data_IF_929823587307
#
_entry.id   IF_929823587307
#
_cell.length_a   1.000
_cell.length_b   1.000
_cell.length_c   1.000
_cell.angle_alpha   90.00
_cell.angle_beta   90.00
_cell.angle_gamma   90.00
#
_symmetry.space_group_name_H-M   'P 1'
#
loop_
_entity.id
_entity.type
_entity.pdbx_description
1 polymer ?
#
# COMPACT_ATOMS: atom_id res chain seq x y z
N UNK A 1 18.62 -2.26 9.46
CA UNK A 1 19.60 -2.52 7.63
C UNK A 1 18.35 -2.99 7.02
N UNK A 2 18.28 -2.12 5.69
CA UNK A 2 17.13 -2.57 4.69
C UNK A 2 17.89 -3.75 4.06
N UNK A 3 17.18 -5.35 3.85
CA UNK A 3 18.07 -6.49 3.71
C UNK A 3 17.34 -6.79 2.17
N UNK A 4 18.18 -7.44 1.15
CA UNK A 4 17.89 -7.76 0.12
C UNK A 4 16.80 -8.91 0.20
N UNK A 5 16.78 -9.70 1.49
CA UNK A 5 15.39 -10.70 1.72
C UNK A 5 14.01 -9.76 1.71
N UNK A 6 14.06 -8.87 2.51
CA UNK A 6 12.74 -7.85 2.99
C UNK A 6 12.46 -7.31 1.82
N UNK A 7 13.35 -6.41 1.34
CA UNK A 7 12.93 -6.11 -0.77
C UNK A 7 11.76 -7.39 -1.35
N UNK A 8 12.57 -8.40 -1.74
CA UNK A 8 12.13 -9.78 -2.04
C UNK A 8 10.49 -10.05 -2.03
N UNK A 9 10.58 -10.11 -0.21
CA UNK A 9 9.10 -10.44 0.20
C UNK A 9 8.65 -9.60 0.17
N UNK A 10 8.22 -8.45 0.10
CA UNK A 10 7.58 -6.97 -0.08
C UNK A 10 7.19 -7.20 -1.15
N UNK A 11 8.23 -6.77 -2.42
CA UNK A 11 7.94 -7.06 -3.84
C UNK A 11 7.05 -7.88 -4.31
N UNK A 12 7.61 -9.33 -3.88
CA UNK A 12 6.62 -10.49 -3.94
C UNK A 12 4.93 -10.28 -3.77
N UNK A 13 5.15 -10.12 -2.42
CA UNK A 13 3.50 -9.79 -1.68
C UNK A 13 2.62 -8.26 -2.35
N UNK A 14 3.04 -7.81 -2.53
CA UNK A 14 2.80 -6.33 -3.49
C UNK A 14 2.13 -6.85 -4.64
N UNK A 15 3.12 -7.53 -5.16
CA UNK A 15 2.74 -8.47 -6.71
C UNK A 15 1.87 -8.79 -6.55
N UNK A 16 1.45 -10.06 -5.82
CA UNK A 16 0.32 -11.17 -5.49
C UNK A 16 -0.72 -10.17 -5.05
N UNK A 17 -0.59 -8.69 -3.81
CA UNK A 17 -1.82 -8.24 -3.90
C UNK A 17 -2.18 -7.40 -4.82
N UNK A 18 -1.26 -6.37 -5.81
CA UNK A 18 -2.25 -5.83 -6.25
C UNK A 18 -2.69 -6.62 -8.03
N UNK A 19 -2.09 -8.45 -8.07
CA UNK A 19 -3.07 -9.44 -8.98
C UNK A 19 -4.27 -9.35 -8.28
N UNK A 20 -4.42 -9.84 -7.00
CA UNK A 20 -5.50 -9.59 -6.55
C UNK A 20 -6.77 -8.72 -6.07
N UNK A 21 -6.31 -7.18 -6.26
CA UNK A 21 -7.28 -6.13 -6.13
C UNK A 21 -7.82 -5.94 -8.08
N UNK A 22 -7.18 -6.45 -8.53
CA UNK A 22 -7.68 -6.28 -10.04
C UNK A 22 -8.83 -6.84 -9.76
N UNK A 23 -10.13 -6.59 -10.27
CA UNK A 23 -11.64 -7.05 -9.79
C UNK A 23 -12.18 -6.92 -8.40
N UNK A 24 -11.46 -6.77 -7.64
CA UNK A 24 -12.08 -6.56 -6.32
C UNK A 24 -13.21 -5.50 -6.22
N UNK A 25 -14.19 -6.05 -6.03
CA UNK A 25 -14.98 -4.52 -5.17
C UNK A 25 -15.22 -4.59 -3.60
N UNK A 26 -14.57 -3.73 -3.28
CA UNK A 26 -15.02 -3.41 -1.70
C UNK A 26 -15.53 -2.45 -0.71
N UNK A 27 -16.59 -2.34 -1.71
CA UNK A 27 -17.82 -1.94 -1.19
C UNK A 27 -19.25 -3.02 -1.51
N UNK A 28 -19.27 -3.30 -0.33
CA UNK A 28 -20.88 -4.35 -0.49
C UNK A 28 -21.88 -4.09 -0.84
N UNK A 29 -21.83 -2.74 -0.81
CA UNK A 29 -23.44 -1.61 -1.55
C UNK A 29 -23.75 -1.89 -2.70
N UNK A 30 -22.55 -2.01 -3.45
CA UNK A 30 -22.54 -2.24 -5.07
C UNK A 30 -22.90 -3.49 -5.38
N UNK A 31 -22.77 -4.60 -4.56
CA UNK A 31 -22.87 -6.01 -4.93
C UNK A 31 -24.29 -6.31 -4.78
N UNK A 32 -24.94 -6.72 -6.45
CA UNK A 32 -26.07 -6.77 -5.61
C UNK A 32 -26.58 -8.36 -5.03
N UNK A 33 -25.75 -9.16 -4.64
CA UNK A 33 -25.90 -10.18 -4.45
C UNK A 33 -25.52 -10.63 -2.59
N UNK A 34 -24.66 -8.85 -2.14
CA UNK A 34 -24.55 -8.92 -0.83
C UNK A 34 -25.70 -8.63 -0.26
N UNK A 35 -26.04 -9.77 1.36
CA UNK A 35 -27.02 -9.39 2.41
C UNK A 35 -27.19 -8.23 2.83
N UNK A 36 -28.50 -7.73 2.89
CA UNK A 36 -29.24 -6.19 3.17
C UNK A 36 -28.66 -5.88 4.08
N UNK A 37 -28.03 -6.44 5.22
CA UNK A 37 -27.45 -5.75 6.30
C UNK A 37 -26.14 -5.19 6.35
N UNK A 38 -25.38 -5.72 5.23
CA UNK A 38 -24.47 -5.59 4.71
C UNK A 38 -24.15 -3.68 4.00
N UNK A 39 -25.47 -3.98 2.92
CA UNK A 39 -25.83 -2.52 2.52
C UNK A 39 -26.04 -1.46 2.76
N UNK A 40 -26.78 -1.92 4.17
CA UNK A 40 -27.02 -1.30 4.67
C UNK A 40 -26.13 -0.14 5.81
N UNK A 41 -25.28 -1.07 6.36
CA UNK A 41 -23.67 -0.69 7.05
C UNK A 41 -22.71 -0.27 6.00
N UNK A 42 -22.30 -0.59 5.33
CA UNK A 42 -21.59 -0.87 3.93
C UNK A 42 -21.73 1.09 3.23
N UNK A 43 -21.85 1.60 4.04
CA UNK A 43 -22.30 3.01 2.76
C UNK A 43 -20.57 3.44 1.99
N UNK A 44 -20.07 4.05 0.69
CA UNK A 44 -19.38 3.79 0.29
C UNK A 44 -18.47 4.83 0.47
N UNK A 45 -18.84 5.27 1.46
CA UNK A 45 -17.35 5.94 3.01
C UNK A 45 -17.10 4.71 3.73
N UNK A 46 -17.80 4.29 4.25
CA UNK A 46 -17.62 3.12 5.21
C UNK A 46 -16.49 2.32 4.60
N UNK A 47 -16.94 1.54 3.43
CA UNK A 47 -16.49 0.52 2.72
C UNK A 47 -15.10 1.44 2.46
N UNK A 48 -14.96 2.49 2.03
CA UNK A 48 -13.52 3.40 1.85
C UNK A 48 -12.48 3.42 3.11
N UNK A 49 -13.05 4.06 4.11
CA UNK A 49 -12.46 3.76 5.34
C UNK A 49 -12.23 2.25 5.83
N UNK A 50 -13.04 1.01 5.63
CA UNK A 50 -12.63 0.30 6.13
C UNK A 50 -11.37 -0.78 5.58
N UNK A 51 -11.81 -0.32 3.85
CA UNK A 51 -10.79 -1.02 3.21
C UNK A 51 -9.41 -0.14 3.18
N UNK A 52 -8.92 1.00 3.57
CA UNK A 52 -7.56 1.59 4.33
C UNK A 52 -7.15 1.09 5.69
N UNK A 53 -8.14 0.38 6.72
CA UNK A 53 -7.91 -0.05 7.67
C UNK A 53 -7.25 -1.59 7.41
N UNK A 54 -7.83 -2.03 6.00
CA UNK A 54 -7.45 -3.78 5.93
C UNK A 54 -5.96 -3.40 5.24
N UNK A 55 -6.35 -2.54 4.27
CA UNK A 55 -4.85 -2.24 3.72
C UNK A 55 -3.36 -1.82 4.02
N UNK A 56 -3.71 -0.89 5.25
CA UNK A 56 -2.75 -0.81 6.20
C UNK A 56 -2.00 -1.53 7.26
N UNK A 57 -2.62 -2.64 7.66
CA UNK A 57 -2.77 -4.32 8.40
C UNK A 57 -1.84 -5.26 7.48
N UNK A 58 -2.78 -4.91 6.04
CA UNK A 58 -2.20 -6.18 5.17
C UNK A 58 -0.82 -5.85 4.98
N UNK A 59 -0.66 -4.28 4.64
CA UNK A 59 1.27 -4.07 4.70
C UNK A 59 1.97 -4.09 5.66
N UNK A 60 0.99 -4.20 7.04
CA UNK A 60 2.47 -3.55 8.30
C UNK A 60 2.47 -5.57 8.77
N UNK A 61 1.98 -5.87 8.41
CA UNK A 61 2.49 -7.62 9.02
C UNK A 61 3.88 -7.92 7.80
N UNK A 62 3.79 -8.11 6.57
CA UNK A 62 5.24 -8.38 5.82
C UNK A 62 6.09 -7.19 6.27
N UNK A 63 5.86 -5.90 6.28
CA UNK A 63 6.90 -5.23 6.75
C UNK A 63 7.72 -5.33 8.34
N UNK A 64 6.41 -5.55 9.27
CA UNK A 64 6.89 -5.82 10.57
C UNK A 64 7.69 -7.29 10.28
N UNK A 65 7.57 -8.40 9.67
CA UNK A 65 8.46 -9.55 9.25
C UNK A 65 9.62 -9.20 8.53
N UNK A 66 10.09 -8.52 7.68
CA UNK A 66 10.68 -7.80 6.81
C UNK A 66 12.17 -6.95 7.70
N UNK A 67 11.26 -5.94 8.73
CA UNK A 67 12.33 -5.95 9.40
C UNK A 67 12.48 -6.81 10.98
N UNK A 68 11.76 -7.33 11.46
CA UNK A 68 11.69 -7.96 12.70
C UNK A 68 11.53 -7.14 13.88
N UNK A 69 10.96 -6.15 13.32
CA UNK A 69 10.65 -5.15 14.74
C UNK A 69 8.85 -4.65 14.67
N UNK A 70 8.28 -4.50 15.45
CA UNK A 70 6.68 -3.91 15.13
C UNK A 70 7.05 -2.26 14.84
N UNK A 71 7.37 -1.51 15.82
CA UNK A 71 7.89 -0.02 15.24
C UNK A 71 9.42 -0.12 15.02
N UNK A 72 9.51 0.49 13.64
CA UNK A 72 11.28 1.04 13.57
C UNK A 72 11.21 1.89 12.19
N UNK A 73 12.13 2.70 12.23
CA UNK A 73 12.46 3.14 11.10
C UNK A 73 12.19 2.25 9.61
N UNK A 74 12.95 1.10 10.11
CA UNK A 74 12.62 0.12 8.60
C UNK A 74 11.46 -0.45 8.54
N UNK A 75 10.78 -0.73 9.69
CA UNK A 75 9.40 -1.17 9.44
C UNK A 75 8.44 0.27 8.35
N UNK A 76 8.90 1.14 9.24
CA UNK A 76 8.15 2.24 8.42
C UNK A 76 8.36 2.60 6.82
N UNK A 77 9.93 2.04 6.88
CA UNK A 77 10.44 1.90 5.15
C UNK A 77 10.08 1.02 4.20
N UNK A 78 9.57 -0.58 4.70
CA UNK A 78 9.02 -1.32 4.05
C UNK A 78 7.41 -1.28 4.35
N UNK A 79 6.87 -0.41 4.81
CA UNK A 79 5.43 -0.57 5.09
C UNK A 79 5.42 0.46 3.81
N UNK A 80 6.22 1.41 3.75
CA UNK A 80 5.77 2.60 2.07
C UNK A 80 6.24 1.55 1.18
N UNK A 81 7.59 0.90 1.25
CA UNK A 81 7.66 0.55 -0.05
C UNK A 81 6.69 -0.38 -0.88
N UNK A 82 6.46 -1.24 0.06
CA UNK A 82 5.09 -2.23 0.00
C UNK A 82 4.18 -1.41 -1.03
N UNK A 83 3.88 -0.55 -0.51
CA UNK A 83 2.29 0.16 -0.53
C UNK A 83 2.99 0.63 -2.20
N UNK A 84 3.82 1.15 -2.51
CA UNK A 84 4.25 2.17 -3.63
C UNK A 84 4.63 1.19 -4.29
N UNK A 85 5.17 0.38 -4.35
CA UNK A 85 5.13 -0.99 -5.45
C UNK A 85 4.05 -1.69 -6.07
N UNK A 86 3.17 -1.45 -5.13
CA UNK A 86 2.09 -2.40 -5.04
C UNK A 86 0.79 -1.14 -5.97
N UNK A 87 0.86 0.05 -5.73
CA UNK A 87 -0.19 0.75 -6.35
C UNK A 87 0.80 0.89 -7.88
N UNK A 88 2.29 0.81 -7.75
CA UNK A 88 2.62 1.16 -9.59
C UNK A 88 2.49 -0.35 -10.15
N UNK A 89 2.57 -1.83 -9.34
CA UNK A 89 2.64 -2.70 -10.08
C UNK A 89 1.07 -2.79 -10.56
N UNK A 90 -0.20 -2.44 -9.70
CA UNK A 90 -1.78 -1.75 -9.93
C UNK A 90 -1.89 -1.60 -11.30
N UNK A 91 -1.42 -0.22 -11.41
CA UNK A 91 -1.84 0.14 -12.59
C UNK A 91 -1.25 0.04 -13.96
N UNK A 92 0.16 -0.53 -13.57
CA UNK A 92 0.79 -1.20 -15.09
C UNK A 92 -0.02 -2.30 -15.28
N UNK A 93 -0.78 -3.46 -14.53
CA UNK A 93 -1.35 -5.06 -14.20
C UNK A 93 -2.58 -4.01 -15.03
N UNK A 94 -3.53 -3.10 -14.67
CA UNK A 94 -4.80 -2.64 -15.17
C UNK A 94 -4.85 -1.83 -16.43
N UNK A 95 -3.28 -1.94 -17.19
CA UNK A 95 -3.24 -1.01 -18.32
C UNK A 95 -3.99 0.71 -18.61
N UNK A 96 -4.13 0.83 -17.49
CA UNK A 96 -4.43 2.21 -17.51
C UNK A 96 -3.86 3.01 -16.94
N UNK A 97 -4.01 4.23 -16.94
CA UNK A 97 -3.76 5.87 -16.80
C UNK A 97 -4.00 5.71 -15.26
N UNK A 98 -3.22 6.25 -14.07
CA UNK A 98 -4.06 6.67 -12.98
C UNK A 98 -5.10 7.32 -12.91
N UNK A 99 -6.02 7.35 -12.87
CA UNK A 99 -7.15 8.25 -12.46
C UNK A 99 -7.66 8.49 -11.31
N UNK A 100 -8.42 9.48 -10.96
CA UNK A 100 -8.09 10.35 -9.51
C UNK A 100 -9.14 9.29 -8.84
N UNK A 101 -9.85 8.31 -8.96
CA UNK A 101 -10.21 6.59 -8.57
C UNK A 101 -8.97 5.67 -7.37
N UNK A 102 -7.83 5.89 -7.74
CA UNK A 102 -6.70 5.45 -6.92
C UNK A 102 -6.98 6.15 -5.78
N UNK A 103 -8.08 5.79 -4.93
CA UNK A 103 -7.26 5.93 -3.23
C UNK A 103 -7.05 7.12 -2.59
N UNK A 104 -7.48 8.25 -2.93
CA UNK A 104 -7.81 9.47 -2.29
C UNK A 104 -6.08 10.11 -2.88
N UNK A 105 -5.74 10.71 -3.74
CA UNK A 105 -4.78 11.69 -4.07
C UNK A 105 -4.83 12.40 -5.23
N UNK A 106 -4.30 13.72 -5.22
CA UNK A 106 -4.30 14.29 -6.32
C UNK A 106 -3.37 13.92 -7.35
N UNK A 107 -4.10 13.07 -8.33
CA UNK A 107 -3.54 12.73 -9.64
C UNK A 107 -3.31 14.17 -10.51
N UNK A 108 -2.03 14.63 -10.63
CA UNK A 108 -1.56 15.34 -11.78
C UNK A 108 -1.21 14.70 -13.07
N UNK A 109 -1.60 15.12 -13.97
CA UNK A 109 -1.36 14.66 -15.45
C UNK A 109 -1.37 12.95 -15.55
N UNK A 110 -1.90 12.33 -14.33
CA UNK A 110 -1.38 11.06 -14.70
C UNK A 110 -0.68 10.59 -13.54
N UNK A 111 -0.06 11.30 -12.90
CA UNK A 111 0.88 10.93 -11.82
C UNK A 111 0.35 10.97 -10.36
N UNK A 112 0.20 9.98 -10.12
CA UNK A 112 -0.37 9.81 -8.31
C UNK A 112 0.84 11.15 -7.98
N UNK A 113 0.39 11.33 -6.88
CA UNK A 113 1.40 12.59 -6.00
C UNK A 113 1.42 12.22 -4.96
N UNK A 114 1.15 10.99 -4.04
CA UNK A 114 1.27 10.07 -3.07
C UNK A 114 2.56 9.06 -3.40
N UNK A 115 2.46 9.00 -4.47
CA UNK A 115 3.73 8.06 -4.67
C UNK A 115 5.45 8.21 -4.80
N UNK A 116 4.93 9.52 -5.49
CA UNK A 116 6.09 10.60 -5.66
C UNK A 116 6.62 11.04 -4.29
N UNK A 117 5.55 11.33 -3.40
CA UNK A 117 5.99 11.67 -1.45
C UNK A 117 6.48 10.36 -1.24
N UNK A 118 5.69 8.86 -1.39
CA UNK A 118 6.46 8.11 -0.86
C UNK A 118 7.59 7.20 -1.66
N UNK A 119 8.08 8.09 -2.73
CA UNK A 119 9.48 7.38 -2.95
C UNK A 119 10.37 8.38 -2.28
N UNK A 120 10.02 9.97 -2.29
CA UNK A 120 11.00 10.80 -1.56
C UNK A 120 11.08 10.46 0.16
N UNK A 121 9.79 9.86 0.84
CA UNK A 121 10.12 9.40 2.30
C UNK A 121 10.97 8.10 2.44
N UNK A 122 10.71 7.10 1.29
CA UNK A 122 12.05 6.08 1.02
C UNK A 122 13.50 7.08 1.15
N UNK A 123 13.52 7.78 0.04
CA UNK A 123 14.76 8.17 -0.11
C UNK A 123 15.55 8.56 1.34
N UNK A 124 14.76 9.83 1.83
CA UNK A 124 14.97 10.32 3.33
C UNK A 124 14.80 9.47 4.40
N UNK A 125 13.64 8.11 4.59
CA UNK A 125 14.18 7.24 5.62
C UNK A 125 15.64 6.12 5.66
N UNK A 126 16.24 6.19 4.10
CA UNK A 126 16.59 5.19 4.21
C UNK A 126 18.13 5.68 4.45
N UNK A 127 18.32 6.80 3.67
CA UNK A 127 19.53 8.22 4.51
C UNK A 127 19.38 7.82 6.18
N UNK A 128 18.55 8.26 7.02
CA UNK A 128 18.69 8.80 7.96
C UNK A 128 19.09 6.66 9.03
N UNK A 129 18.24 5.92 8.54
CA UNK A 129 18.77 4.47 8.87
C UNK A 129 19.75 4.31 8.54
N UNK A 130 21.11 4.73 7.54
CA UNK A 130 22.33 4.76 7.06
C UNK A 130 22.57 5.41 8.18
N UNK A 131 22.64 6.65 8.48
CA UNK A 131 23.49 7.66 9.44
C UNK A 131 23.35 7.17 10.50
N UNK A 132 22.35 6.41 11.36
CA UNK A 132 22.34 5.95 12.86
C UNK A 132 23.37 4.68 13.14
N UNK A 133 22.96 3.56 11.76
CA UNK A 133 24.55 2.58 11.44
C UNK A 133 25.64 3.14 11.84
N UNK A 134 25.90 4.20 11.11
CA UNK A 134 26.98 4.85 11.28
C UNK A 134 27.62 5.22 12.27
N UNK A 135 26.93 5.83 13.78
CA UNK A 135 27.04 6.31 14.57
C UNK A 135 26.96 4.53 15.84
N UNK A 136 26.54 3.68 15.48
CA UNK A 136 26.90 2.44 16.28
C UNK A 136 28.18 1.49 15.65
#
# INVERSE_FOLDING_TARGET
MITKRGIVILTTFSFVYALLELGMVWDPSRISTSPTWMKEFFTPTVSLYFYRVMYTILFTYPSYLASGKLFSLETLWYLIYGSTIEDIIYWILDVRVPYSWAWFYPVCYGIPIDDLIGVLLLLLIKRKIKEKNKIK
#
